data_IF_568445289614
#
_entry.id   IF_568445289614
#
_cell.length_a   1.000
_cell.length_b   1.000
_cell.length_c   1.000
_cell.angle_alpha   90.00
_cell.angle_beta   90.00
_cell.angle_gamma   90.00
#
_symmetry.space_group_name_H-M   'P 1'
#
loop_
_entity.id
_entity.type
_entity.pdbx_description
1 polymer ?
#
# COMPACT_ATOMS: atom_id res chain seq x y z
N UNK A 1 6.91 -21.09 -17.63
CA UNK A 1 7.02 -21.28 -15.68
C UNK A 1 8.39 -20.00 -15.39
N UNK A 2 9.20 -20.36 -16.40
CA UNK A 2 10.41 -19.73 -16.31
C UNK A 2 10.12 -17.76 -17.00
N UNK A 3 9.39 -17.58 -17.36
CA UNK A 3 9.00 -16.14 -18.16
C UNK A 3 9.20 -15.36 -16.80
N UNK A 4 8.12 -15.27 -15.91
CA UNK A 4 7.97 -14.76 -14.83
C UNK A 4 9.11 -14.99 -13.72
N UNK A 5 9.92 -15.97 -13.51
CA UNK A 5 11.13 -16.15 -12.89
C UNK A 5 12.15 -15.56 -13.20
N UNK A 6 12.40 -15.53 -14.76
CA UNK A 6 13.43 -14.66 -15.46
C UNK A 6 13.26 -12.93 -15.78
N UNK A 7 11.61 -12.98 -15.48
CA UNK A 7 12.00 -11.38 -15.29
C UNK A 7 12.31 -10.63 -14.16
N UNK A 8 11.71 -11.27 -13.26
CA UNK A 8 11.88 -10.61 -11.56
C UNK A 8 13.47 -10.69 -11.72
N UNK A 9 14.47 -12.29 -11.75
CA UNK A 9 15.52 -12.15 -11.59
C UNK A 9 16.14 -11.06 -12.69
N UNK A 10 15.66 -10.70 -13.70
CA UNK A 10 16.41 -9.74 -14.09
C UNK A 10 16.29 -8.55 -13.68
N UNK A 11 15.33 -8.27 -13.03
CA UNK A 11 15.07 -6.88 -12.44
C UNK A 11 15.93 -6.51 -10.88
N UNK A 12 16.06 -7.69 -10.38
CA UNK A 12 17.07 -8.29 -9.42
C UNK A 12 18.68 -8.13 -9.86
N UNK A 13 18.82 -8.34 -10.79
CA UNK A 13 20.37 -8.71 -11.23
C UNK A 13 20.47 -7.05 -12.11
N UNK A 14 19.48 -6.40 -12.20
CA UNK A 14 19.51 -5.00 -12.22
C UNK A 14 19.68 -3.77 -11.15
N UNK A 15 19.64 -4.78 -9.92
CA UNK A 15 20.32 -4.32 -8.59
C UNK A 15 18.34 -2.94 -8.18
N UNK A 16 17.12 -3.06 -9.12
CA UNK A 16 16.08 -2.34 -8.64
C UNK A 16 15.56 -2.97 -7.04
N UNK A 17 15.38 -4.02 -7.18
CA UNK A 17 14.98 -4.81 -6.20
C UNK A 17 16.51 -5.71 -5.61
N UNK A 18 16.27 -5.64 -4.10
CA UNK A 18 16.88 -7.10 -3.55
C UNK A 18 16.83 -8.07 -3.56
N UNK A 19 15.70 -8.04 -3.34
CA UNK A 19 15.17 -9.99 -4.09
C UNK A 19 13.22 -9.52 -4.00
N UNK A 20 12.85 -10.64 -4.35
CA UNK A 20 11.27 -10.90 -4.41
C UNK A 20 10.58 -11.64 -4.37
N UNK A 21 9.54 -12.33 -3.55
CA UNK A 21 8.79 -13.44 -3.57
C UNK A 21 7.16 -13.05 -4.72
N UNK A 22 7.05 -13.83 -5.23
CA UNK A 22 5.77 -13.48 -6.43
C UNK A 22 4.76 -15.21 -5.93
N UNK A 23 3.65 -14.88 -5.65
CA UNK A 23 2.74 -16.35 -6.58
C UNK A 23 1.58 -15.85 -7.15
N UNK A 24 1.40 -16.60 -8.23
CA UNK A 24 0.60 -16.54 -8.94
C UNK A 24 -0.77 -18.13 -9.31
N UNK A 25 -2.08 -17.91 -8.97
CA UNK A 25 -2.78 -18.85 -8.73
C UNK A 25 -3.42 -18.26 -10.10
N UNK A 26 -3.39 -19.90 -11.21
CA UNK A 26 -3.84 -20.08 -12.36
C UNK A 26 -4.67 -21.25 -12.45
N UNK A 27 -6.05 -21.64 -12.73
CA UNK A 27 -6.04 -22.41 -13.48
C UNK A 27 -6.48 -23.98 -11.96
N UNK A 28 -6.73 -23.55 -10.66
CA UNK A 28 -6.51 -23.81 -9.80
C UNK A 28 -5.61 -24.41 -9.17
N UNK A 29 -4.09 -23.82 -10.11
CA UNK A 29 -2.40 -24.08 -9.26
C UNK A 29 -2.16 -22.76 -8.64
N UNK A 30 -1.51 -22.71 -7.54
CA UNK A 30 -0.64 -22.30 -7.14
C UNK A 30 0.79 -22.19 -7.35
N UNK A 31 1.61 -21.02 -8.36
CA UNK A 31 2.50 -21.20 -7.71
C UNK A 31 3.87 -20.43 -7.16
N UNK A 32 5.01 -20.47 -7.00
CA UNK A 32 5.57 -19.40 -5.84
C UNK A 32 6.72 -19.63 -6.31
N UNK A 33 7.42 -18.05 -6.48
CA UNK A 33 8.87 -17.95 -7.00
C UNK A 33 9.57 -17.23 -6.05
N UNK A 34 10.41 -16.96 -5.45
CA UNK A 34 11.37 -16.34 -4.49
C UNK A 34 13.07 -15.95 -5.02
N UNK A 35 12.78 -14.65 -5.71
CA UNK A 35 14.87 -14.57 -5.83
C UNK A 35 15.33 -13.19 -5.31
N UNK A 36 16.60 -13.74 -5.47
CA UNK A 36 17.57 -12.43 -5.09
C UNK A 36 17.51 -12.47 -3.51
N UNK A 37 17.76 -11.53 -2.36
CA UNK A 37 18.41 -11.76 -1.31
C UNK A 37 17.51 -11.04 0.28
N UNK A 38 16.86 -11.98 0.63
CA UNK A 38 16.30 -11.51 1.96
C UNK A 38 17.31 -10.14 3.30
N UNK A 39 18.60 -10.84 2.82
CA UNK A 39 19.49 -9.69 3.07
C UNK A 39 20.93 -9.85 2.10
N UNK A 40 21.39 -9.02 2.13
CA UNK A 40 22.50 -8.84 0.84
C UNK A 40 23.80 -8.79 2.09
N UNK A 41 23.82 -7.95 3.45
CA UNK A 41 25.12 -8.34 3.76
C UNK A 41 25.38 -9.71 4.21
N UNK A 42 24.20 -10.31 5.31
CA UNK A 42 24.48 -11.59 5.74
C UNK A 42 24.25 -12.51 4.45
N UNK A 43 24.14 -12.57 3.30
CA UNK A 43 23.82 -13.34 2.17
C UNK A 43 23.30 -14.47 2.60
N UNK A 44 21.99 -14.06 3.04
CA UNK A 44 20.73 -14.57 3.08
C UNK A 44 19.74 -15.14 2.00
N UNK A 45 19.21 -16.03 1.09
CA UNK A 45 18.60 -15.51 0.16
C UNK A 45 17.27 -15.44 0.62
N UNK A 46 16.50 -15.41 -0.52
CA UNK A 46 14.59 -14.87 -0.77
C UNK A 46 14.10 -15.85 -0.28
N UNK A 47 12.95 -16.51 0.92
CA UNK A 47 12.54 -17.61 0.97
C UNK A 47 10.76 -17.42 0.63
N UNK A 48 10.43 -18.58 0.55
CA UNK A 48 8.75 -18.51 0.30
C UNK A 48 7.99 -17.94 1.69
N UNK A 49 8.95 -18.08 3.00
CA UNK A 49 8.57 -17.66 4.03
C UNK A 49 9.33 -16.10 4.75
N UNK A 50 9.79 -15.45 3.96
CA UNK A 50 10.31 -14.02 4.04
C UNK A 50 9.21 -13.29 4.56
N UNK A 51 9.61 -12.05 5.87
CA UNK A 51 8.28 -11.81 6.35
C UNK A 51 8.45 -10.26 5.45
N UNK A 52 7.52 -9.26 4.94
CA UNK A 52 7.71 -8.44 4.20
C UNK A 52 6.62 -7.50 4.89
N UNK A 53 6.62 -6.00 4.32
CA UNK A 53 5.46 -5.40 4.82
C UNK A 53 4.41 -4.95 3.82
N UNK A 54 3.58 -4.99 3.90
CA UNK A 54 2.39 -4.90 3.06
C UNK A 54 1.94 -3.56 2.51
N UNK A 55 2.36 -3.03 3.86
CA UNK A 55 1.81 -0.92 3.62
C UNK A 55 0.49 -0.89 2.98
N UNK A 56 -0.20 -0.67 2.23
CA UNK A 56 -0.84 0.12 1.65
C UNK A 56 -2.02 -0.86 1.09
N UNK A 57 -1.35 -2.30 0.79
CA UNK A 57 -2.57 -3.66 0.95
C UNK A 57 -3.27 -4.16 2.30
N UNK A 58 -2.93 -4.16 3.25
CA UNK A 58 -3.71 -3.66 4.12
C UNK A 58 -5.31 -3.17 4.08
N UNK A 59 -5.51 -2.44 2.77
CA UNK A 59 -6.77 -1.54 2.91
C UNK A 59 -7.85 -2.91 2.22
N UNK A 60 -7.56 -3.60 1.35
CA UNK A 60 -8.62 -4.60 1.26
C UNK A 60 -9.23 -5.58 2.51
N UNK A 61 -7.61 -5.69 3.34
CA UNK A 61 -8.17 -6.59 4.65
C UNK A 61 -9.03 -5.71 5.34
N UNK A 62 -8.78 -4.69 5.96
CA UNK A 62 -9.53 -3.24 6.67
C UNK A 62 -11.15 -3.17 6.04
N UNK A 63 -11.13 -3.10 4.36
CA UNK A 63 -12.23 -2.42 3.89
C UNK A 63 -12.98 -3.99 4.11
N UNK A 64 -12.58 -5.20 3.96
CA UNK A 64 -13.66 -6.41 4.07
C UNK A 64 -14.07 -6.55 5.36
N UNK A 65 -13.31 -6.15 6.39
CA UNK A 65 -13.62 -6.45 7.99
C UNK A 65 -15.10 -5.24 8.12
N UNK A 66 -14.76 -3.73 7.44
CA UNK A 66 -15.43 -2.30 7.85
C UNK A 66 -16.62 -2.98 7.04
N UNK A 67 -17.07 -3.62 6.01
CA UNK A 67 -18.02 -4.02 5.39
C UNK A 67 -19.03 -5.07 5.78
N UNK A 68 -18.18 -6.05 6.27
CA UNK A 68 -19.18 -7.25 7.00
C UNK A 68 -19.67 -6.28 8.58
N UNK A 69 -18.69 -5.40 8.89
CA UNK A 69 -19.15 -4.62 10.19
C UNK A 69 -20.92 -3.93 9.96
N UNK A 70 -20.41 -2.77 8.35
CA UNK A 70 -21.84 -2.28 7.96
C UNK A 70 -23.02 -3.14 7.81
N UNK A 71 -22.73 -4.76 7.07
CA UNK A 71 -23.59 -5.45 6.60
C UNK A 71 -24.37 -6.23 8.21
N UNK A 72 -23.75 -6.13 9.03
CA UNK A 72 -24.15 -6.09 10.65
C UNK A 72 -25.06 -4.86 11.21
N UNK A 73 -25.02 -3.99 10.24
CA UNK A 73 -26.19 -2.59 10.71
C UNK A 73 -24.78 -2.02 11.87
N UNK A 74 -23.78 -2.00 12.48
CA UNK A 74 -22.83 -1.59 13.40
C UNK A 74 -22.32 -0.10 13.05
N UNK A 75 -22.57 0.21 11.51
CA UNK A 75 -22.51 1.36 11.55
C UNK A 75 -23.01 2.07 10.32
N UNK A 76 -23.50 2.94 9.95
CA UNK A 76 -23.48 3.51 8.15
C UNK A 76 -22.35 4.27 7.90
N UNK A 77 -22.39 4.08 6.17
CA UNK A 77 -21.84 5.00 5.61
C UNK A 77 -21.38 6.02 5.62
N UNK A 78 -22.70 6.94 5.77
CA UNK A 78 -22.66 8.20 6.23
C UNK A 78 -22.61 8.80 7.46
N UNK A 79 -22.81 7.71 8.38
CA UNK A 79 -21.83 8.17 10.06
C UNK A 79 -21.22 8.82 10.32
N UNK A 80 -21.37 10.09 10.57
CA UNK A 80 -20.15 11.04 11.11
C UNK A 80 -19.21 10.43 11.91
N UNK A 81 -17.53 10.10 11.56
CA UNK A 81 -16.56 9.94 12.17
C UNK A 81 -16.47 10.02 13.83
N UNK A 82 -17.25 11.22 14.27
CA UNK A 82 -17.67 11.48 15.79
C UNK A 82 -18.08 10.58 16.33
N UNK A 83 -19.06 9.97 15.70
CA UNK A 83 -19.87 8.93 16.43
C UNK A 83 -19.12 7.70 16.93
N UNK A 84 -18.12 7.07 16.30
CA UNK A 84 -17.23 6.20 16.66
C UNK A 84 -16.06 6.25 17.12
N UNK A 85 -15.63 8.11 17.60
CA UNK A 85 -14.47 7.90 18.05
C UNK A 85 -14.29 8.76 19.30
N UNK A 86 -15.62 8.47 19.87
CA UNK A 86 -15.91 9.67 21.25
C UNK A 86 -15.48 10.96 21.25
N UNK A 87 -15.83 12.03 20.23
CA UNK A 87 -15.56 13.33 19.62
C UNK A 87 -16.60 13.79 19.62
N UNK A 88 -16.82 14.74 21.31
CA UNK A 88 -18.14 15.20 20.59
C UNK A 88 -18.69 15.70 19.47
N UNK A 89 -20.24 15.60 19.39
CA UNK A 89 -21.30 16.31 18.02
C UNK A 89 -20.84 17.72 17.89
N UNK A 90 -20.86 18.84 18.76
CA UNK A 90 -20.60 19.90 19.00
C UNK A 90 -19.06 20.80 18.43
N UNK A 91 -18.21 19.48 18.59
CA UNK A 91 -16.62 20.16 18.22
C UNK A 91 -16.22 20.63 16.94
N UNK A 92 -17.18 20.60 16.17
CA UNK A 92 -17.12 20.86 14.42
C UNK A 92 -17.79 22.05 14.18
N UNK A 93 -17.62 22.99 14.82
CA UNK A 93 -17.91 24.31 14.29
C UNK A 93 -16.28 25.58 14.42
N UNK A 94 -15.64 24.75 14.08
CA UNK A 94 -14.36 25.70 13.88
C UNK A 94 -13.82 25.12 12.57
N UNK A 95 -14.71 26.35 11.47
CA UNK A 95 -14.44 26.28 10.14
C UNK A 95 -12.87 26.39 9.84
N UNK A 96 -12.24 26.29 8.93
CA UNK A 96 -11.39 26.28 8.18
C UNK A 96 -10.47 28.23 8.98
N UNK A 97 -9.64 28.18 9.65
CA UNK A 97 -8.99 29.23 9.91
C UNK A 97 -8.04 29.40 8.53
N UNK A 98 -8.40 30.31 8.15
CA UNK A 98 -7.00 30.69 6.70
C UNK A 98 -5.73 31.42 7.50
N UNK A 99 -4.71 30.23 7.61
CA UNK A 99 -3.62 30.06 7.88
C UNK A 99 -2.86 30.97 6.47
N UNK A 100 -2.50 32.34 6.67
CA UNK A 100 -1.81 32.66 5.63
C UNK A 100 -0.34 32.16 5.53
N UNK A 101 -0.66 31.29 4.61
CA UNK A 101 1.05 30.50 4.32
C UNK A 101 0.97 30.09 2.88
N UNK A 102 1.63 31.06 1.99
CA UNK A 102 1.63 30.82 0.56
C UNK A 102 1.93 29.92 -0.31
N UNK A 103 1.03 29.14 -1.25
CA UNK A 103 1.70 28.18 -2.09
C UNK A 103 1.41 28.83 -3.38
N UNK A 104 2.06 29.68 -4.03
CA UNK A 104 1.99 29.75 -5.30
C UNK A 104 2.59 28.73 -6.05
N UNK A 105 1.71 28.30 -7.30
CA UNK A 105 1.70 27.31 -8.33
C UNK A 105 2.45 27.89 -9.16
N UNK A 106 3.86 27.02 -9.23
CA UNK A 106 5.01 27.52 -10.58
C UNK A 106 4.41 26.98 -11.32
N UNK A 107 4.30 28.25 -12.11
CA UNK A 107 4.24 28.14 -13.74
C UNK A 107 5.20 27.48 -14.52
N UNK A 108 4.89 26.66 -15.51
CA UNK A 108 6.01 26.13 -16.62
C UNK A 108 7.06 26.85 -17.00
N UNK A 109 8.06 26.14 -17.04
CA UNK A 109 9.61 27.46 -17.10
C UNK A 109 9.53 28.38 -19.00
N UNK A 110 9.81 29.15 -18.51
CA UNK A 110 10.29 30.43 -19.47
C UNK A 110 11.80 29.94 -19.26
N UNK A 111 12.43 28.95 -20.29
CA UNK A 111 13.69 28.95 -20.55
C UNK A 111 13.62 29.17 -21.82
N UNK A 112 14.07 30.19 -22.78
CA UNK A 112 14.90 30.78 -23.58
C UNK A 112 15.50 30.19 -24.78
N UNK A 113 14.85 30.61 -25.33
CA UNK A 113 15.69 30.64 -26.85
C UNK A 113 16.45 29.79 -27.47
#
# INVERSE_FOLDING_TARGET
MDAIETALKGVVDAGELAGVVTLVWRGGEARVCAVGWRDIEAGLPMQRDSIFRIASMSKPIVSAAAMTMLQEGRFALEDPISRGAGVPEDAGAAGPRRGAGGHRPRRPADHLR
#
